data_IF_026109116461
#
_entry.id   IF_026109116461
#
_cell.length_a   1.000
_cell.length_b   1.000
_cell.length_c   1.000
_cell.angle_alpha   90.00
_cell.angle_beta   90.00
_cell.angle_gamma   90.00
#
_symmetry.space_group_name_H-M   'P 1'
#
loop_
_entity.id
_entity.type
_entity.pdbx_description
1 polymer ?
#
# COMPACT_ATOMS: atom_id res chain seq x y z
N UNK A 1 19.71 7.59 10.92
CA UNK A 1 17.92 7.17 11.52
C UNK A 1 17.53 8.68 11.55
N UNK A 2 18.11 10.01 11.28
CA UNK A 2 17.64 11.36 11.41
C UNK A 2 17.28 11.47 9.39
N UNK A 3 17.49 10.85 8.48
CA UNK A 3 16.58 10.75 7.44
C UNK A 3 15.91 9.54 7.08
N UNK A 4 15.24 8.70 8.16
CA UNK A 4 14.29 7.99 7.97
C UNK A 4 12.65 8.31 7.95
N UNK A 5 12.11 7.57 7.84
CA UNK A 5 10.30 7.46 7.53
C UNK A 5 9.87 7.98 8.97
N UNK A 6 10.90 6.41 9.59
CA UNK A 6 10.28 6.26 11.28
C UNK A 6 10.82 6.84 12.09
N UNK A 7 11.73 8.63 11.52
CA UNK A 7 11.86 9.25 12.72
C UNK A 7 10.89 9.91 13.14
N UNK A 8 9.87 9.69 12.86
CA UNK A 8 8.24 10.34 13.90
C UNK A 8 7.31 9.31 13.90
N UNK A 9 7.15 9.15 15.56
CA UNK A 9 5.73 8.22 15.53
C UNK A 9 4.67 8.37 14.66
N UNK A 10 4.18 10.01 14.33
CA UNK A 10 2.83 10.16 13.81
C UNK A 10 2.89 9.89 11.93
N UNK A 11 4.04 9.75 11.34
CA UNK A 11 4.15 9.27 10.04
C UNK A 11 4.03 7.50 10.45
N UNK A 12 3.84 6.81 11.63
CA UNK A 12 3.47 5.12 11.25
C UNK A 12 2.15 5.36 11.05
N UNK A 13 1.55 6.66 11.74
CA UNK A 13 -0.09 6.74 11.71
C UNK A 13 -0.62 6.92 10.69
N UNK A 14 -0.30 7.76 10.17
CA UNK A 14 -0.36 8.25 8.92
C UNK A 14 -0.40 7.31 7.40
N UNK A 15 0.32 6.81 7.51
CA UNK A 15 0.70 5.50 6.28
C UNK A 15 -0.02 4.54 6.76
N UNK A 16 0.54 3.55 8.14
CA UNK A 16 0.59 2.17 7.84
C UNK A 16 -0.97 1.91 9.05
N UNK A 17 -1.46 2.93 9.29
CA UNK A 17 -2.82 3.07 10.13
C UNK A 17 -3.91 2.90 9.40
N UNK A 18 -3.50 4.07 8.55
CA UNK A 18 -4.30 4.37 7.17
C UNK A 18 -4.92 3.32 6.13
N UNK A 19 -3.52 2.67 5.78
CA UNK A 19 -3.73 1.55 4.95
C UNK A 19 -4.45 0.36 5.51
N UNK A 20 -3.94 0.27 6.80
CA UNK A 20 -4.26 -0.88 7.42
C UNK A 20 -5.79 -0.42 7.74
N UNK A 21 -6.46 0.80 8.40
CA UNK A 21 -7.66 0.80 8.53
C UNK A 21 -8.87 0.28 6.93
N UNK A 22 -8.49 0.57 5.83
CA UNK A 22 -8.52 0.60 4.22
C UNK A 22 -8.97 -1.09 3.90
N UNK A 23 -7.79 -1.90 4.81
CA UNK A 23 -7.75 -3.34 4.54
C UNK A 23 -8.82 -3.99 5.35
N UNK A 24 -9.17 -3.41 6.57
CA UNK A 24 -9.25 -3.89 8.06
C UNK A 24 -10.96 -3.69 7.36
N UNK A 25 -11.30 -2.48 7.04
CA UNK A 25 -12.91 -2.45 6.78
C UNK A 25 -12.93 -3.32 5.06
N UNK A 26 -12.43 -3.84 4.52
CA UNK A 26 -12.76 -4.90 3.37
C UNK A 26 -12.66 -6.13 3.73
N UNK A 27 -12.03 -6.63 4.52
CA UNK A 27 -12.04 -7.89 5.56
C UNK A 27 -13.17 -8.11 6.24
N UNK A 28 -14.44 -8.48 6.28
CA UNK A 28 -15.68 -8.29 6.62
C UNK A 28 -15.70 -9.29 7.24
N UNK A 29 -16.15 -9.77 8.32
CA UNK A 29 -16.29 -11.20 9.18
C UNK A 29 -15.43 -11.14 10.28
N UNK A 30 -15.60 -12.50 11.28
CA UNK A 30 -14.46 -13.33 12.24
C UNK A 30 -14.46 -14.17 12.04
N UNK A 31 -12.93 -14.26 12.80
CA UNK A 31 -12.26 -15.86 12.42
C UNK A 31 -12.21 -16.23 10.38
N UNK A 32 -12.33 -15.19 9.56
CA UNK A 32 -12.12 -15.41 8.92
C UNK A 32 -10.19 -16.38 8.43
N UNK A 33 -10.11 -16.79 7.45
CA UNK A 33 -8.92 -17.65 7.13
C UNK A 33 -8.54 -16.54 6.07
N UNK A 34 -6.91 -15.77 6.05
CA UNK A 34 -6.87 -14.63 5.40
C UNK A 34 -5.27 -15.41 4.81
N UNK A 35 -5.02 -14.96 3.50
CA UNK A 35 -4.07 -15.15 2.56
C UNK A 35 -3.26 -13.76 2.28
N UNK A 36 -2.12 -13.60 2.82
CA UNK A 36 -1.36 -11.98 2.42
C UNK A 36 -0.22 -13.00 1.46
N UNK A 37 -0.38 -11.98 0.54
CA UNK A 37 0.22 -12.44 -0.76
C UNK A 37 1.68 -10.98 -0.63
N UNK A 38 2.99 -11.43 -0.30
CA UNK A 38 3.81 -10.14 -0.26
C UNK A 38 3.76 -9.92 0.68
N UNK A 39 3.67 -10.22 2.05
CA UNK A 39 3.36 -10.00 3.45
C UNK A 39 4.78 -9.04 3.92
N UNK A 40 6.15 -8.76 3.44
CA UNK A 40 6.69 -8.25 3.87
C UNK A 40 7.20 -8.51 5.35
N UNK A 41 7.45 -7.62 6.30
CA UNK A 41 8.08 -7.45 7.54
C UNK A 41 6.72 -8.16 8.26
N UNK A 42 5.12 -8.42 7.64
CA UNK A 42 4.12 -8.76 8.14
C UNK A 42 3.63 -7.53 8.95
N UNK A 43 3.75 -6.57 8.82
CA UNK A 43 2.19 -5.83 9.52
C UNK A 43 1.10 -5.91 9.41
N UNK A 44 0.61 -6.44 8.43
CA UNK A 44 -0.60 -6.75 7.68
C UNK A 44 -1.08 -7.73 8.53
N UNK A 45 -0.49 -9.24 8.12
CA UNK A 45 -1.07 -10.38 8.75
C UNK A 45 -1.02 -10.12 9.89
N UNK A 46 0.07 -9.37 10.81
CA UNK A 46 -0.34 -9.47 12.39
C UNK A 46 -1.27 -8.66 12.93
N UNK A 47 -1.32 -7.66 12.21
CA UNK A 47 -2.86 -6.84 12.84
C UNK A 47 -4.25 -7.69 12.52
N UNK A 48 -4.35 -8.13 11.33
CA UNK A 48 -5.22 -9.27 11.14
C UNK A 48 -5.26 -10.57 11.74
N UNK A 49 -4.04 -10.70 12.21
CA UNK A 49 -4.26 -12.21 13.62
C UNK A 49 -4.41 -11.19 15.29
N UNK A 50 -4.42 -9.89 14.88
CA UNK A 50 -4.71 -9.74 16.60
C UNK A 50 -6.40 -9.18 16.58
N UNK A 51 -6.68 -9.23 15.04
CA UNK A 51 -8.67 -9.31 14.75
C UNK A 51 -8.93 -10.39 14.90
N UNK A 52 -8.24 -11.16 15.66
CA UNK A 52 -9.09 -13.15 15.44
C UNK A 52 -9.02 -13.76 14.49
N UNK A 53 -8.37 -12.71 13.05
CA UNK A 53 -8.24 -14.13 11.95
C UNK A 53 -7.02 -14.90 12.03
N UNK A 54 -7.11 -15.79 11.08
CA UNK A 54 -5.58 -17.10 11.02
C UNK A 54 -5.86 -16.37 9.66
N UNK A 55 -4.53 -16.04 9.60
CA UNK A 55 -3.17 -15.54 9.20
C UNK A 55 -2.34 -16.18 8.13
N UNK A 56 -2.25 -16.73 6.86
CA UNK A 56 -1.34 -17.01 6.42
C UNK A 56 -0.19 -16.00 5.74
N UNK A 57 0.92 -15.29 6.07
CA UNK A 57 1.69 -14.46 5.10
C UNK A 57 3.01 -14.97 4.78
N UNK A 58 2.59 -15.10 2.79
CA UNK A 58 3.80 -15.35 2.14
C UNK A 58 4.77 -14.34 1.79
N UNK A 59 6.16 -14.71 1.66
CA UNK A 59 7.22 -13.49 0.88
C UNK A 59 8.20 -14.80 0.42
N UNK A 60 8.78 -14.33 -0.99
CA UNK A 60 9.77 -15.12 -1.01
C UNK A 60 11.22 -14.15 -0.68
N UNK A 61 11.43 -13.41 0.22
CA UNK A 61 12.15 -12.70 1.09
C UNK A 61 12.33 -13.45 2.47
N UNK A 62 13.19 -14.20 2.59
CA UNK A 62 13.64 -15.08 3.94
C UNK A 62 13.90 -13.71 4.73
N UNK A 63 14.86 -12.67 4.53
CA UNK A 63 15.63 -11.99 5.46
C UNK A 63 14.56 -11.10 6.45
N UNK A 64 13.30 -10.99 5.71
CA UNK A 64 12.61 -9.34 5.89
C UNK A 64 11.59 -10.56 6.38
N UNK A 65 11.58 -11.96 6.15
CA UNK A 65 10.15 -12.76 7.07
C UNK A 65 11.01 -13.23 8.46
N UNK A 66 12.19 -13.19 8.56
CA UNK A 66 12.60 -13.11 9.52
C UNK A 66 12.62 -12.15 10.87
N UNK A 67 12.25 -10.73 10.20
CA UNK A 67 11.37 -10.08 10.85
C UNK A 67 10.30 -10.05 11.49
N UNK A 68 9.40 -10.19 10.37
CA UNK A 68 7.76 -10.53 10.76
C UNK A 68 7.92 -12.00 11.80
N UNK A 69 8.41 -12.66 11.42
CA UNK A 69 8.62 -14.21 12.85
C UNK A 69 9.42 -13.61 14.10
N UNK A 70 10.14 -12.81 14.19
CA UNK A 70 10.55 -11.93 15.40
C UNK A 70 9.67 -11.36 16.13
N UNK A 71 8.89 -10.65 15.06
CA UNK A 71 8.08 -9.60 15.46
C UNK A 71 6.56 -10.44 16.21
N UNK A 72 6.11 -11.47 15.59
CA UNK A 72 5.47 -12.31 16.08
C UNK A 72 5.54 -12.83 17.55
N UNK A 73 6.38 -13.14 17.51
CA UNK A 73 7.14 -14.09 18.65
C UNK A 73 7.45 -13.23 19.82
N UNK A 74 7.86 -11.66 19.97
CA UNK A 74 7.46 -10.91 20.69
C UNK A 74 5.87 -10.32 20.98
N UNK A 75 5.04 -10.42 20.05
CA UNK A 75 3.33 -9.60 20.03
C UNK A 75 2.92 -10.17 21.51
N UNK A 76 2.78 -9.33 22.25
CA UNK A 76 2.12 -8.85 23.19
C UNK A 76 0.77 -9.54 23.65
N UNK A 77 -0.23 -9.75 22.31
CA UNK A 77 -1.26 -10.19 21.80
C UNK A 77 -1.52 -11.67 21.42
N UNK A 78 -0.40 -12.36 21.61
CA UNK A 78 0.20 -13.70 21.12
C UNK A 78 -1.00 -14.83 21.86
N UNK A 79 -1.50 -14.71 23.19
CA UNK A 79 -2.64 -15.45 23.71
C UNK A 79 -3.87 -15.16 23.10
N UNK A 80 -4.52 -13.75 22.67
CA UNK A 80 -5.80 -13.68 22.08
C UNK A 80 -5.84 -13.39 21.07
N UNK A 81 -4.90 -13.05 20.29
CA UNK A 81 -5.15 -13.18 18.32
C UNK A 81 -4.81 -14.66 17.67
N UNK A 82 -5.39 -14.68 16.53
CA UNK A 82 -5.94 -15.54 15.56
C UNK A 82 -4.45 -16.27 15.44
N UNK A 83 -4.57 -17.37 15.02
CA UNK A 83 -3.46 -18.27 14.18
C UNK A 83 -2.52 -17.36 13.06
N UNK A 84 -1.16 -16.95 12.93
CA UNK A 84 -0.49 -16.45 12.47
C UNK A 84 0.99 -17.44 11.93
N UNK A 85 1.05 -17.41 10.85
CA UNK A 85 1.86 -18.68 10.45
C UNK A 85 3.20 -17.74 9.04
N UNK A 86 4.36 -18.14 8.82
CA UNK A 86 4.91 -16.54 7.44
C UNK A 86 5.62 -18.27 6.64
N UNK A 87 5.37 -18.03 5.79
CA UNK A 87 6.42 -19.22 4.34
C UNK A 87 6.74 -18.27 3.87
N UNK A 88 7.91 -18.80 3.43
CA UNK A 88 8.99 -18.48 2.28
C UNK A 88 8.76 -19.29 1.08
N UNK A 89 7.91 -18.54 0.33
CA UNK A 89 7.15 -18.87 -1.04
C UNK A 89 7.41 -18.29 -1.82
N UNK A 90 7.62 -18.67 -3.27
CA UNK A 90 7.39 -17.82 -4.42
C UNK A 90 5.78 -17.96 -4.93
N UNK A 91 4.76 -17.00 -4.64
CA UNK A 91 3.19 -16.99 -5.21
C UNK A 91 3.06 -18.02 -6.30
N UNK A 92 3.88 -17.91 -7.48
CA UNK A 92 3.68 -18.53 -8.36
C UNK A 92 3.97 -20.05 -8.42
N UNK A 93 4.27 -20.58 -7.41
CA UNK A 93 4.62 -21.88 -7.29
C UNK A 93 3.88 -22.58 -6.00
N UNK A 94 3.78 -21.82 -5.26
CA UNK A 94 2.97 -21.95 -3.81
C UNK A 94 1.95 -22.68 -3.84
N UNK A 95 1.52 -23.77 -3.44
CA UNK A 95 -0.02 -23.77 -3.55
C UNK A 95 -0.74 -24.49 -2.35
N UNK A 96 -2.03 -24.33 -2.18
CA UNK A 96 -2.97 -24.29 -0.96
C UNK A 96 -4.27 -25.55 -1.89
N UNK A 97 -4.93 -25.84 -0.66
CA UNK A 97 -6.36 -26.51 -1.48
C UNK A 97 -7.23 -25.53 -2.02
N UNK A 98 -7.93 -25.60 -3.34
CA UNK A 98 -8.99 -25.05 -3.76
C UNK A 98 -10.13 -24.24 -2.66
N UNK A 99 -10.65 -23.28 -2.72
CA UNK A 99 -11.47 -22.92 -1.63
C UNK A 99 -11.44 -22.76 -0.67
N UNK A 100 -9.66 -22.22 0.11
CA UNK A 100 -9.24 -22.28 1.09
C UNK A 100 -9.44 -21.31 2.18
N UNK A 101 -9.53 -20.25 1.25
CA UNK A 101 -9.35 -18.98 2.07
C UNK A 101 -10.92 -17.95 1.66
N UNK A 102 -10.69 -17.25 2.89
CA UNK A 102 -12.30 -15.94 2.78
C UNK A 102 -11.59 -14.79 2.42
N UNK A 103 -10.24 -14.52 2.40
CA UNK A 103 -9.34 -13.55 1.63
C UNK A 103 -8.17 -13.64 1.26
N UNK A 104 -7.83 -13.37 0.12
CA UNK A 104 -6.77 -13.10 -0.27
C UNK A 104 -6.70 -11.53 -0.79
N UNK A 105 -4.90 -11.04 0.33
CA UNK A 105 -4.42 -9.37 0.31
C UNK A 105 -3.73 -9.78 -0.55
N UNK A 106 -3.51 -8.51 -1.23
CA UNK A 106 -2.35 -7.87 -2.18
C UNK A 106 -2.20 -6.41 -1.30
N UNK A 107 -0.84 -6.08 -0.47
CA UNK A 107 -1.00 -5.42 -0.07
C UNK A 107 0.77 -4.55 -0.80
N UNK A 108 0.49 -3.70 -1.60
CA UNK A 108 1.38 -3.10 -2.22
C UNK A 108 2.56 -4.18 -2.95
N UNK A 109 2.03 -5.15 -3.43
CA UNK A 109 3.16 -6.31 -4.26
C UNK A 109 2.78 -6.44 -5.48
N UNK A 110 1.48 -6.32 -5.65
CA UNK A 110 0.99 -6.99 -7.28
C UNK A 110 1.53 -6.49 -8.54
N UNK A 111 1.83 -4.85 -8.26
CA UNK A 111 2.51 -4.09 -9.57
C UNK A 111 4.34 -4.77 -9.17
N UNK A 112 4.72 -5.63 -8.68
CA UNK A 112 5.94 -6.31 -8.87
C UNK A 112 5.85 -7.68 -9.38
N UNK A 113 4.51 -7.86 -9.13
CA UNK A 113 4.73 -9.81 -9.52
C UNK A 113 4.59 -9.81 -11.02
N UNK A 114 4.94 -10.68 -11.82
CA UNK A 114 5.27 -10.74 -12.85
C UNK A 114 3.93 -12.02 -13.23
N UNK A 115 3.26 -11.21 -14.73
CA UNK A 115 2.09 -11.71 -15.18
C UNK A 115 0.73 -11.90 -14.27
N UNK A 116 0.49 -10.67 -14.33
CA UNK A 116 -0.94 -10.39 -12.88
C UNK A 116 -2.16 -10.86 -13.14
N UNK A 117 -2.43 -11.56 -14.65
CA UNK A 117 -3.82 -11.96 -14.46
C UNK A 117 -3.69 -13.08 -14.22
N UNK A 118 -2.21 -13.79 -14.16
CA UNK A 118 -1.70 -15.13 -13.47
C UNK A 118 -2.03 -15.26 -12.49
N UNK A 119 -1.14 -14.71 -11.51
CA UNK A 119 -1.30 -14.57 -10.27
C UNK A 119 -2.37 -14.12 -9.73
N UNK A 120 -3.40 -13.39 -10.33
CA UNK A 120 -4.95 -13.10 -9.67
C UNK A 120 -5.76 -14.23 -9.74
N UNK A 121 -5.68 -14.75 -11.00
CA UNK A 121 -6.58 -16.43 -11.38
C UNK A 121 -6.52 -17.26 -10.26
N UNK A 122 -4.76 -17.53 -9.79
CA UNK A 122 -4.29 -18.29 -9.03
C UNK A 122 -5.10 -18.02 -7.46
N UNK A 123 -5.25 -16.48 -7.29
CA UNK A 123 -5.53 -16.14 -5.88
C UNK A 123 -7.11 -16.23 -5.93
N UNK A 124 -7.87 -16.31 -7.08
CA UNK A 124 -9.12 -16.22 -7.44
C UNK A 124 -9.38 -17.81 -7.15
N UNK A 125 -8.19 -19.21 -7.93
CA UNK A 125 -8.66 -20.35 -7.32
C UNK A 125 -8.63 -20.72 -6.07
N UNK A 126 -7.61 -19.71 -5.01
CA UNK A 126 -7.82 -20.10 -3.74
C UNK A 126 -8.95 -19.47 -2.70
N UNK A 127 -9.60 -18.79 -3.06
CA UNK A 127 -10.47 -18.19 -2.61
C UNK A 127 -11.86 -19.02 -2.86
N UNK A 128 -12.58 -19.09 -1.24
CA UNK A 128 -14.00 -19.73 -1.07
C UNK A 128 -14.85 -19.00 -2.24
N UNK A 129 -15.98 -19.67 -2.81
CA UNK A 129 -17.15 -19.04 -3.33
C UNK A 129 -17.52 -17.60 -2.42
N UNK A 130 -18.10 -16.75 -2.98
CA UNK A 130 -17.85 -15.36 -2.10
C UNK A 130 -17.13 -14.69 -1.12
N UNK A 131 -15.68 -15.80 -1.21
CA UNK A 131 -14.52 -15.23 -0.60
C UNK A 131 -14.19 -13.49 -1.60
N UNK A 132 -12.57 -12.74 -0.53
CA UNK A 132 -12.97 -11.80 -1.19
C UNK A 132 -11.45 -11.77 -1.43
N UNK A 133 -11.13 -10.17 -2.67
CA UNK A 133 -9.91 -10.12 -3.26
C UNK A 133 -9.80 -8.80 -2.32
N UNK A 134 -8.57 -8.23 -1.67
CA UNK A 134 -8.63 -7.06 -1.36
C UNK A 134 -7.42 -6.83 -2.29
N UNK A 135 -7.17 -5.86 -2.77
CA UNK A 135 -5.73 -5.06 -3.32
C UNK A 135 -5.79 -3.80 -2.82
N UNK A 136 -5.22 -3.49 -1.99
CA UNK A 136 -4.17 -1.77 -1.86
C UNK A 136 -3.14 -2.04 -2.53
N UNK A 137 -2.71 -1.05 -3.65
CA UNK A 137 -1.86 -0.82 -5.02
C UNK A 137 -1.46 0.18 -5.17
N UNK A 138 -0.67 0.17 -6.32
CA UNK A 138 0.15 1.75 -6.56
C UNK A 138 0.18 1.65 -8.01
N UNK A 139 -0.37 2.45 -8.49
CA UNK A 139 -0.67 2.84 -10.14
C UNK A 139 0.65 3.53 -10.27
N UNK A 140 1.90 3.18 -10.35
CA UNK A 140 3.09 4.51 -10.30
C UNK A 140 2.81 5.09 -11.89
N UNK A 141 2.73 4.54 -12.57
CA UNK A 141 2.22 5.05 -14.27
C UNK A 141 1.22 6.34 -14.08
N UNK A 142 0.50 6.73 -12.96
CA UNK A 142 -1.06 7.35 -12.85
C UNK A 142 -0.62 8.84 -12.74
N UNK A 143 0.84 9.40 -12.32
CA UNK A 143 0.92 10.63 -11.88
C UNK A 143 1.44 11.50 -12.94
N UNK A 144 0.60 12.66 -12.72
CA UNK A 144 0.40 13.68 -13.83
C UNK A 144 1.16 14.72 -13.36
N UNK A 145 0.90 15.44 -14.38
CA UNK A 145 1.74 17.11 -14.47
C UNK A 145 1.12 17.98 -13.22
N UNK A 146 0.02 18.26 -12.89
CA UNK A 146 -0.88 18.56 -11.64
C UNK A 146 -0.43 18.35 -10.63
N UNK A 147 -0.35 16.65 -10.38
CA UNK A 147 0.30 16.03 -8.83
C UNK A 147 1.78 16.47 -8.82
N UNK A 148 2.55 16.25 -9.93
CA UNK A 148 4.04 17.12 -9.80
C UNK A 148 3.80 18.26 -9.54
N UNK A 149 2.81 19.38 -10.13
CA UNK A 149 3.01 20.99 -9.76
C UNK A 149 2.79 21.06 -8.25
N UNK A 150 1.08 20.56 -7.83
CA UNK A 150 1.23 20.86 -6.46
C UNK A 150 2.22 20.40 -5.44
N UNK A 151 3.23 18.90 -5.60
CA UNK A 151 4.06 18.95 -5.14
C UNK A 151 5.20 19.74 -5.13
N UNK A 152 5.45 20.36 -6.56
CA UNK A 152 6.91 21.32 -6.42
C UNK A 152 6.29 22.62 -5.44
N UNK A 153 4.94 23.10 -5.45
CA UNK A 153 4.80 23.91 -5.01
C UNK A 153 4.58 23.80 -3.30
N UNK A 154 3.88 23.22 -2.90
CA UNK A 154 4.27 22.22 -1.56
C UNK A 154 5.78 22.64 -0.52
N UNK A 155 6.94 21.97 -1.50
CA UNK A 155 8.36 21.75 -1.30
C UNK A 155 8.63 23.03 -1.11
N UNK A 156 8.51 23.63 -2.42
CA UNK A 156 9.37 25.17 -2.44
C UNK A 156 8.97 26.11 -0.90
N UNK A 157 7.69 26.14 -0.42
CA UNK A 157 7.04 26.24 0.50
C UNK A 157 7.78 25.87 1.23
N UNK A 158 8.02 24.65 1.98
CA UNK A 158 8.70 24.14 2.76
C UNK A 158 10.08 25.39 2.82
N UNK A 159 10.87 24.74 1.41
CA UNK A 159 12.30 24.90 1.20
C UNK A 159 12.48 26.37 2.06
N UNK A 160 11.38 27.21 1.12
CA UNK A 160 11.63 28.85 1.76
C UNK A 160 11.56 28.80 3.41
N UNK A 161 10.99 28.22 3.62
CA UNK A 161 10.56 28.39 4.98
C UNK A 161 12.33 27.64 6.11
N UNK A 162 12.81 26.93 5.47
CA UNK A 162 13.81 26.20 5.51
C UNK A 162 13.72 24.70 6.27
N UNK A 163 12.42 24.73 6.17
CA UNK A 163 12.04 23.31 6.51
C UNK A 163 12.04 22.10 5.47
N UNK A 164 13.07 21.87 4.58
CA UNK A 164 12.97 20.75 3.74
C UNK A 164 14.45 20.80 3.69
N UNK A 165 14.63 19.33 3.57
CA UNK A 165 16.22 18.98 3.24
C UNK A 165 16.63 18.51 2.09
N UNK A 166 15.81 18.82 0.82
CA UNK A 166 16.18 18.15 -0.21
C UNK A 166 15.67 20.19 -1.13
N UNK A 167 16.65 20.43 -2.38
CA UNK A 167 16.54 21.12 -2.82
C UNK A 167 16.22 21.17 -3.95
N UNK A 168 15.05 22.08 -4.87
CA UNK A 168 14.17 21.61 -6.30
C UNK A 168 15.04 22.51 -7.12
N UNK A 169 14.73 22.65 -8.05
CA UNK A 169 15.10 24.29 -9.43
C UNK A 169 14.34 25.21 -8.44
N UNK A 170 14.94 25.68 -8.99
CA UNK A 170 13.47 27.38 -8.75
C UNK A 170 12.81 27.91 -9.63
N UNK A 171 13.30 27.56 -11.17
CA UNK A 171 12.56 27.69 -11.93
C UNK A 171 11.12 26.16 -12.30
N UNK A 172 10.07 26.98 -12.08
CA UNK A 172 9.14 26.01 -11.95
C UNK A 172 8.34 24.80 -12.46
N UNK A 173 9.13 24.72 -14.08
CA UNK A 173 8.78 23.76 -15.29
C UNK A 173 10.23 22.97 -14.77
N UNK A 174 11.52 23.08 -14.46
CA UNK A 174 12.69 22.34 -13.74
C UNK A 174 11.99 21.79 -13.31
N UNK A 175 11.41 22.44 -11.86
CA UNK A 175 11.02 21.86 -10.76
C UNK A 175 10.00 20.77 -10.90
N UNK A 176 9.25 20.72 -11.31
CA UNK A 176 7.91 20.06 -11.89
C UNK A 176 8.77 18.80 -12.74
N UNK A 177 9.36 18.92 -13.85
CA UNK A 177 10.42 17.83 -14.66
C UNK A 177 11.30 17.49 -14.22
N UNK A 178 11.79 17.58 -12.64
CA UNK A 178 12.61 16.91 -11.79
C UNK A 178 11.56 15.75 -10.88
N UNK A 179 10.08 16.39 -10.68
CA UNK A 179 9.25 15.58 -10.36
C UNK A 179 8.82 14.77 -10.78
N UNK A 180 8.63 14.36 -11.95
CA UNK A 180 8.07 13.91 -12.90
C UNK A 180 9.49 12.68 -13.41
N UNK A 181 10.62 13.29 -13.57
CA UNK A 181 11.66 12.34 -13.80
C UNK A 181 12.25 11.45 -12.29
N UNK A 182 12.01 12.03 -11.10
CA UNK A 182 12.07 11.16 -10.01
C UNK A 182 11.29 10.27 -9.65
N UNK A 183 9.90 9.93 -10.38
CA UNK A 183 9.17 8.62 -10.19
C UNK A 183 9.18 7.61 -11.00
N UNK A 184 10.81 6.97 -10.73
CA UNK A 184 11.76 6.02 -11.02
C UNK A 184 10.40 4.91 -11.13
N UNK A 185 10.04 4.38 -10.15
CA UNK A 185 9.07 3.43 -10.48
C UNK A 185 8.26 2.90 -11.66
N UNK A 186 7.31 4.18 -12.14
CA UNK A 186 6.77 4.22 -13.58
C UNK A 186 7.27 4.48 -14.86
N UNK A 187 9.25 3.58 -14.13
CA UNK A 187 10.04 3.63 -15.75
C UNK A 187 10.83 2.38 -15.51
N UNK A 188 10.57 1.61 -14.54
CA UNK A 188 11.20 0.10 -14.58
C UNK A 188 9.96 -0.51 -15.54
N UNK A 189 10.82 -1.46 -15.93
CA UNK A 189 10.10 -2.65 -17.36
C UNK A 189 9.29 -3.82 -16.57
N UNK A 190 9.94 -3.97 -15.34
CA UNK A 190 9.11 -5.08 -14.53
C UNK A 190 8.35 -4.72 -13.72
N UNK A 191 7.59 -3.39 -13.45
CA UNK A 191 6.72 -3.00 -12.68
C UNK A 191 5.70 -2.94 -13.46
N UNK A 192 3.82 -3.33 -12.81
CA UNK A 192 3.14 -3.48 -14.04
C UNK A 192 2.05 -2.21 -13.62
N UNK A 193 2.02 -1.77 -15.16
CA UNK A 193 1.29 -0.75 -14.89
C UNK A 193 -0.09 -0.66 -14.28
N UNK A 194 -1.09 0.60 -14.49
CA UNK A 194 -2.14 0.42 -13.77
C UNK A 194 -3.53 -0.63 -14.51
N UNK A 195 -3.43 -0.06 -15.88
CA UNK A 195 -4.65 -1.14 -16.51
C UNK A 195 -3.67 -2.53 -16.71
N UNK A 196 -2.62 -2.99 -16.71
CA UNK A 196 -2.27 -4.27 -16.53
C UNK A 196 -2.80 -5.32 -15.45
N UNK A 197 -3.02 -4.22 -14.30
CA UNK A 197 -3.57 -5.23 -12.97
C UNK A 197 -4.79 -4.67 -13.08
N UNK A 198 -5.21 -3.65 -13.56
CA UNK A 198 -7.04 -3.24 -13.48
C UNK A 198 -7.73 -3.91 -14.13
N UNK A 199 -7.20 -4.56 -15.85
CA UNK A 199 -8.24 -5.45 -16.15
C UNK A 199 -8.81 -6.67 -15.45
N UNK A 200 -7.67 -7.56 -14.99
CA UNK A 200 -7.71 -8.73 -14.97
C UNK A 200 -8.64 -8.70 -13.75
N UNK A 201 -8.44 -7.62 -12.44
CA UNK A 201 -8.93 -7.59 -11.58
C UNK A 201 -10.21 -6.93 -11.45
N UNK A 202 -10.92 -6.46 -12.34
CA UNK A 202 -12.46 -6.27 -13.51
C UNK A 202 -13.22 -7.22 -13.97
N UNK A 203 -12.36 -8.37 -14.14
CA UNK A 203 -12.46 -9.70 -15.11
C UNK A 203 -13.00 -10.73 -14.31
N UNK A 204 -12.07 -10.95 -13.50
CA UNK A 204 -12.20 -12.19 -12.75
C UNK A 204 -13.02 -12.14 -11.00
N UNK A 205 -13.06 -10.89 -10.75
CA UNK A 205 -14.32 -10.72 -9.59
C UNK A 205 -15.31 -9.64 -9.69
N UNK A 206 -16.10 -10.26 -9.17
CA UNK A 206 -17.19 -9.71 -8.98
C UNK A 206 -17.61 -8.41 -8.02
N UNK A 207 -18.65 -7.62 -8.07
CA UNK A 207 -18.83 -6.37 -7.54
C UNK A 207 -17.95 -5.52 -7.30
N UNK A 208 -16.55 -5.54 -8.63
CA UNK A 208 -15.41 -4.87 -7.98
C UNK A 208 -15.10 -3.19 -7.87
N UNK A 209 -15.32 -2.84 -7.08
CA UNK A 209 -15.09 -1.57 -6.36
C UNK A 209 -13.45 -0.89 -6.40
N UNK A 210 -13.29 0.03 -6.79
CA UNK A 210 -11.99 0.68 -6.61
C UNK A 210 -12.68 2.08 -5.93
N UNK A 211 -11.41 2.54 -5.35
CA UNK A 211 -11.49 3.95 -4.60
C UNK A 211 -10.02 3.86 -4.83
N UNK A 212 -9.71 5.51 -4.66
CA UNK A 212 -8.02 6.55 -5.13
C UNK A 212 -7.98 7.05 -3.27
N UNK A 213 -6.84 7.22 -3.10
CA UNK A 213 -6.38 6.87 -1.77
C UNK A 213 -5.12 7.89 -2.03
N UNK A 214 -4.98 9.49 -1.27
CA UNK A 214 -3.52 9.88 -0.93
C UNK A 214 -2.63 8.98 -0.45
N UNK A 215 -1.19 9.48 -1.86
CA UNK A 215 0.14 9.10 -1.86
C UNK A 215 1.07 9.94 -1.73
N UNK A 216 0.90 10.53 -2.99
CA UNK A 216 1.89 11.54 -3.14
C UNK A 216 2.60 12.94 -2.43
N UNK A 217 1.95 12.80 -0.82
CA UNK A 217 2.43 13.39 0.11
C UNK A 217 3.16 13.16 1.02
N UNK A 218 3.60 11.74 0.60
CA UNK A 218 4.68 10.91 1.38
C UNK A 218 6.03 11.34 0.54
N UNK A 219 5.93 12.05 -0.34
CA UNK A 219 7.61 12.16 -1.40
C UNK A 219 7.64 13.53 -0.22
N UNK A 220 6.67 14.38 0.42
CA UNK A 220 7.18 15.26 1.43
C UNK A 220 7.18 15.13 1.95
N UNK A 221 6.73 14.57 3.00
CA UNK A 221 7.13 13.89 4.22
C UNK A 221 8.26 13.44 4.98
N UNK A 222 9.13 12.78 3.71
CA UNK A 222 10.51 12.13 3.98
C UNK A 222 11.24 13.15 4.07
N UNK A 223 11.53 14.16 3.11
CA UNK A 223 11.66 15.23 3.68
C UNK A 223 11.86 17.05 4.27
N UNK A 224 10.59 16.49 4.71
CA UNK A 224 10.13 17.77 5.55
C UNK A 224 10.80 17.47 6.92
N UNK A 225 11.36 18.79 7.48
CA UNK A 225 11.81 19.04 8.67
C UNK A 225 10.75 20.14 9.35
N UNK A 226 10.06 20.04 10.36
CA UNK A 226 9.74 20.90 10.68
C UNK A 226 10.30 21.32 12.16
N UNK A 227 10.74 21.97 12.69
CA UNK A 227 10.95 22.19 14.12
C UNK A 227 10.38 22.04 15.13
N UNK A 228 9.29 22.56 14.73
CA UNK A 228 8.02 21.83 15.84
C UNK A 228 7.51 20.42 15.36
N UNK A 229 7.58 19.21 16.45
CA UNK A 229 7.40 18.06 15.87
C UNK A 229 5.33 18.16 16.09
N UNK A 230 4.99 18.89 16.46
CA UNK A 230 3.37 18.93 16.64
C UNK A 230 2.98 20.02 15.30
N UNK A 231 3.22 20.80 14.84
CA UNK A 231 3.38 21.87 13.65
C UNK A 231 3.59 20.76 12.15
N UNK A 232 4.51 19.95 12.19
CA UNK A 232 5.13 19.03 11.61
C UNK A 232 3.61 17.72 11.44
N UNK A 233 3.72 17.33 12.40
CA UNK A 233 1.92 16.53 11.93
C UNK A 233 0.93 17.28 11.68
N UNK A 234 1.01 18.22 11.96
CA UNK A 234 -0.17 18.99 11.77
C UNK A 234 -0.21 19.47 10.19
N UNK A 235 1.05 19.54 9.46
CA UNK A 235 1.28 20.27 8.11
C UNK A 235 1.04 18.54 7.34
N UNK A 236 1.38 17.75 7.95
CA UNK A 236 1.27 16.22 7.61
C UNK A 236 -0.20 15.73 7.14
N UNK A 237 -1.18 16.28 8.18
CA UNK A 237 -2.43 15.70 8.16
C UNK A 237 -2.93 17.02 7.20
N UNK A 238 -2.73 17.87 7.26
CA UNK A 238 -3.19 18.89 6.18
C UNK A 238 -3.25 18.99 4.98
N UNK A 239 -1.97 18.25 4.45
CA UNK A 239 -0.93 17.96 3.30
C UNK A 239 -1.33 16.87 2.38
N UNK A 240 -2.23 15.55 3.28
CA UNK A 240 -2.96 14.57 2.80
C UNK A 240 -4.36 15.07 2.76
N UNK A 241 -4.97 15.97 3.80
CA UNK A 241 -6.56 16.52 3.33
C UNK A 241 -6.85 16.92 2.45
N UNK A 242 -5.70 17.93 1.90
CA UNK A 242 -5.58 18.54 0.81
C UNK A 242 -5.21 17.44 -0.87
N UNK A 243 -4.57 16.64 -0.61
CA UNK A 243 -4.32 15.43 -1.40
C UNK A 243 -5.18 14.90 -1.91
N UNK A 244 -6.32 14.15 -0.96
CA UNK A 244 -7.58 13.41 -1.19
C UNK A 244 -8.87 14.16 -1.22
N UNK A 245 -8.86 15.87 -1.13
CA UNK A 245 -9.95 16.64 -1.55
C UNK A 245 -9.37 17.03 -3.55
N UNK A 246 -8.34 17.17 -4.00
CA UNK A 246 -7.66 17.09 -5.16
C UNK A 246 -8.20 15.79 -5.59
N UNK A 247 -7.91 14.58 -4.91
CA UNK A 247 -8.37 13.15 -6.05
C UNK A 247 -9.73 13.60 -5.98
N UNK A 248 -10.73 13.77 -5.14
CA UNK A 248 -11.77 13.19 -4.86
C UNK A 248 -13.09 14.53 -6.00
N UNK A 249 -11.89 15.54 -6.46
CA UNK A 249 -12.28 16.89 -7.17
C UNK A 249 -11.70 16.36 -8.89
N UNK A 250 -10.81 15.46 -8.89
CA UNK A 250 -10.18 14.95 -9.93
C UNK A 250 -9.94 15.95 -10.82
N UNK A 251 -8.60 16.57 -9.76
CA UNK A 251 -7.76 17.59 -9.99
C UNK A 251 -6.32 17.40 -10.21
N UNK A 252 -6.29 16.17 -9.49
CA UNK A 252 -5.14 15.78 -9.73
C UNK A 252 -5.07 13.76 -9.84
N UNK A 253 -4.32 12.99 -10.49
CA UNK A 253 -4.05 11.49 -10.66
C UNK A 253 -4.03 11.16 -9.61
N UNK A 254 -4.53 10.07 -8.67
CA UNK A 254 -3.84 9.33 -7.62
C UNK A 254 -3.22 8.24 -7.98
N UNK A 255 -2.45 7.59 -7.36
CA UNK A 255 -1.26 6.76 -7.79
C UNK A 255 -1.72 5.19 -6.63
N UNK A 256 -2.54 5.69 -5.45
CA UNK A 256 -3.14 4.53 -4.41
C UNK A 256 -4.37 3.95 -4.81
N UNK A 257 -4.41 2.88 -5.13
CA UNK A 257 -5.62 2.46 -4.78
C UNK A 257 -5.82 1.19 -4.06
N UNK A 258 -7.16 0.79 -3.40
CA UNK A 258 -7.96 -0.08 -3.15
C UNK A 258 -8.88 -0.88 -4.35
N UNK A 259 -8.83 -1.71 -4.50
CA UNK A 259 -9.64 -2.85 -5.00
C UNK A 259 -10.06 -3.90 -3.87
N UNK A 260 -11.51 -3.82 -4.29
CA UNK A 260 -12.49 -5.21 -3.57
C UNK A 260 -13.18 -5.61 -4.45
N UNK A 261 -12.91 -7.08 -4.62
CA UNK A 261 -13.78 -7.84 -5.39
C UNK A 261 -14.05 -8.99 -4.52
N UNK A 262 -15.31 -10.04 -4.94
CA UNK A 262 -15.50 -11.33 -5.10
C UNK A 262 -15.25 -12.71 -5.82
N UNK A 263 -15.25 -13.43 -5.23
CA UNK A 263 -15.33 -14.59 -6.29
C UNK A 263 -16.73 -15.25 -6.51
N UNK A 264 -17.32 -15.53 -7.53
CA UNK A 264 -18.78 -15.66 -8.16
C UNK A 264 -19.07 -16.68 -7.32
N UNK A 265 -19.87 -17.19 -6.65
CA UNK A 265 -20.74 -18.46 -6.23
C UNK A 265 -20.77 -19.32 -7.27
N UNK A 266 -20.33 -20.13 -7.19
CA UNK A 266 -20.38 -21.77 -7.57
C UNK A 266 -22.31 -21.48 -8.85
#
# INVERSE_FOLDING_TARGET
MKDSLWRQPYLIELTYADNFSLVENSIRGRNLRVLEVGCGTGFMSLELARMGHDVVGIDMNEKILRIARRTMETDPHSKTRGDLRYEVADFNEWSDDPGTYDAVLFSRVLHELPHPRKILSRAHHLLKNGGRLVCLEYAYDGMDRRAATWLYQIRRVLELLGWYSSHLPENPKEGVDSIMKANLYARREHINKYDEMRHPLEQLFHGGHFSWHCYHCWDVFRDMRVPDQKKEKALASLFKGMEQILIDSREIQPVLFLFVGTKAPA
#
